data_IF_441423003617
#
_entry.id   IF_441423003617
#
_cell.length_a   1.000
_cell.length_b   1.000
_cell.length_c   1.000
_cell.angle_alpha   90.00
_cell.angle_beta   90.00
_cell.angle_gamma   90.00
#
_symmetry.space_group_name_H-M   'P 1'
#
loop_
_entity.id
_entity.type
_entity.pdbx_description
1 polymer ?
#
# COMPACT_ATOMS: atom_id res chain seq x y z
N UNK A 1 -5.37 18.19 -9.65
CA UNK A 1 -4.08 17.06 -10.31
C UNK A 1 -3.95 16.13 -9.52
N UNK A 2 -4.15 15.06 -8.79
CA UNK A 2 -4.02 13.99 -8.12
C UNK A 2 -2.66 13.70 -8.28
N UNK A 3 -1.98 13.82 -7.15
CA UNK A 3 -0.28 13.29 -6.85
C UNK A 3 -0.17 12.25 -6.84
N UNK A 4 1.26 12.06 -7.03
CA UNK A 4 2.02 10.85 -7.65
C UNK A 4 3.16 10.60 -7.16
N UNK A 5 3.39 9.89 -6.44
CA UNK A 5 4.80 9.72 -5.10
C UNK A 5 5.41 8.35 -6.04
N UNK A 6 6.48 8.16 -5.96
CA UNK A 6 7.63 7.20 -5.73
C UNK A 6 8.01 6.83 -4.54
N UNK A 7 7.75 5.17 -4.14
CA UNK A 7 8.00 4.79 -2.89
C UNK A 7 8.95 3.45 -3.43
N UNK A 8 10.44 3.29 -2.58
CA UNK A 8 10.81 2.39 -2.54
C UNK A 8 10.49 1.18 -1.46
N UNK A 9 10.36 -0.28 -1.77
CA UNK A 9 10.31 -0.90 -0.65
C UNK A 9 11.27 -2.17 -0.74
N UNK A 10 11.25 -3.04 0.20
CA UNK A 10 12.18 -4.48 0.11
C UNK A 10 10.98 -5.30 0.28
N UNK A 11 11.59 -6.36 -0.51
CA UNK A 11 10.66 -7.93 -0.65
C UNK A 11 11.55 -8.60 -1.15
N UNK A 12 11.62 -9.96 -0.46
CA UNK A 12 12.75 -10.85 -0.31
C UNK A 12 13.99 -10.75 -0.83
N UNK A 13 14.23 -9.69 0.05
CA UNK A 13 15.91 -9.11 0.34
C UNK A 13 16.23 -8.58 -1.28
N UNK A 14 15.18 -8.16 -1.78
CA UNK A 14 15.30 -7.25 -3.14
C UNK A 14 14.31 -5.61 -3.12
N UNK A 15 15.38 -4.74 -3.97
CA UNK A 15 14.66 -3.42 -3.47
C UNK A 15 13.78 -3.18 -5.05
N UNK A 16 12.36 -2.96 -4.67
CA UNK A 16 11.70 -2.19 -5.93
C UNK A 16 11.25 -1.31 -5.31
N UNK A 17 10.41 -0.65 -6.57
CA UNK A 17 9.62 0.94 -6.49
C UNK A 17 8.24 0.35 -6.82
N UNK A 18 7.39 1.50 -6.29
CA UNK A 18 5.57 1.45 -6.67
C UNK A 18 5.46 3.01 -6.98
N UNK A 19 4.33 3.27 -7.41
CA UNK A 19 4.24 4.88 -8.13
C UNK A 19 2.75 4.68 -6.98
N UNK A 20 2.31 5.82 -6.37
CA UNK A 20 1.42 5.61 -5.38
C UNK A 20 0.78 6.39 -5.68
N UNK A 21 -0.67 6.56 -6.65
CA UNK A 21 -1.62 7.84 -6.71
C UNK A 21 -2.51 8.06 -6.09
N UNK A 22 -2.19 9.33 -4.82
CA UNK A 22 -3.64 9.61 -3.78
C UNK A 22 -4.75 10.22 -4.46
N UNK A 23 -5.50 9.81 -4.04
CA UNK A 23 -7.01 10.19 -4.02
C UNK A 23 -7.84 10.51 -2.67
N UNK A 24 -8.06 11.73 -2.35
CA UNK A 24 -8.84 12.63 -1.32
C UNK A 24 -9.90 12.03 -1.79
N UNK A 25 -10.83 11.44 -0.85
CA UNK A 25 -12.27 11.17 -0.73
C UNK A 25 -12.44 12.55 0.26
N UNK A 26 -13.97 12.82 0.45
CA UNK A 26 -14.54 13.67 1.59
C UNK A 26 -14.64 12.77 3.16
N UNK A 27 -13.96 12.26 3.00
CA UNK A 27 -13.86 11.19 4.39
C UNK A 27 -12.65 10.53 4.60
N UNK A 28 -11.79 9.94 3.78
CA UNK A 28 -10.75 9.45 3.80
C UNK A 28 -9.77 9.33 2.82
N UNK A 29 -8.38 9.20 2.40
CA UNK A 29 -7.73 9.12 1.59
C UNK A 29 -7.46 8.01 1.27
N UNK A 30 -7.28 7.33 -0.25
CA UNK A 30 -6.61 6.05 -0.66
C UNK A 30 -5.57 6.42 -1.95
N UNK A 31 -5.05 5.67 -1.37
CA UNK A 31 -3.21 5.45 -1.67
C UNK A 31 -3.50 3.94 -2.90
N UNK A 32 -3.52 4.45 -4.16
CA UNK A 32 -3.52 3.61 -5.23
C UNK A 32 -2.37 3.16 -6.13
N UNK A 33 -1.76 1.93 -5.31
CA UNK A 33 -0.30 1.66 -5.57
C UNK A 33 -0.58 0.89 -7.08
N UNK A 34 0.65 1.01 -7.77
CA UNK A 34 1.48 0.22 -9.23
C UNK A 34 2.84 -0.04 -8.94
N UNK A 35 3.27 -1.32 -8.36
CA UNK A 35 4.27 -1.86 -8.47
C UNK A 35 5.19 -1.86 -9.92
N UNK A 36 6.45 -1.31 -9.99
CA UNK A 36 6.81 -0.68 -11.34
C UNK A 36 7.78 -2.35 -12.03
N UNK A 37 7.57 -3.56 -11.44
CA UNK A 37 7.50 -4.94 -11.96
C UNK A 37 6.90 -5.55 -12.16
N UNK A 38 6.44 -5.81 -13.22
CA UNK A 38 5.11 -6.44 -13.63
C UNK A 38 4.58 -8.11 -12.84
N UNK A 39 6.02 -8.91 -12.20
CA UNK A 39 5.43 -10.18 -11.69
C UNK A 39 4.96 -10.22 -10.33
N UNK A 40 5.41 -8.77 -10.09
CA UNK A 40 4.69 -8.25 -8.72
C UNK A 40 3.31 -7.79 -8.52
N UNK A 41 3.26 -6.76 -9.94
CA UNK A 41 2.09 -6.09 -9.44
C UNK A 41 0.77 -7.18 -10.27
N UNK A 42 0.98 -8.08 -10.53
CA UNK A 42 0.46 -9.40 -11.12
C UNK A 42 -0.07 -9.63 -9.45
N UNK A 43 0.87 -9.90 -9.03
CA UNK A 43 0.44 -10.67 -7.54
C UNK A 43 -0.41 -10.10 -6.42
N UNK A 44 -0.46 -8.10 -6.63
CA UNK A 44 -0.60 -7.76 -5.98
C UNK A 44 -1.87 -7.32 -6.60
N UNK A 45 -2.28 -7.38 -7.31
CA UNK A 45 -3.98 -7.26 -7.90
C UNK A 45 -4.76 -7.58 -7.18
N UNK A 46 -6.02 -6.60 -6.97
CA UNK A 46 -7.37 -6.66 -6.15
C UNK A 46 -6.51 -6.31 -4.74
N UNK A 47 -5.63 -6.14 -4.73
CA UNK A 47 -4.59 -5.58 -3.22
C UNK A 47 -4.10 -4.72 -3.16
N UNK A 48 -4.21 -3.72 -4.23
CA UNK A 48 -3.07 -2.60 -4.15
C UNK A 48 -3.54 -1.42 -3.99
N UNK A 49 -5.10 -1.61 -3.49
CA UNK A 49 -5.67 -0.60 -2.53
C UNK A 49 -5.12 0.14 -1.31
N UNK A 50 -5.13 1.20 -0.39
CA UNK A 50 -4.54 1.32 0.62
C UNK A 50 -5.50 2.68 1.08
N UNK A 51 -6.20 2.54 2.44
CA UNK A 51 -6.91 3.76 2.79
C UNK A 51 -6.22 3.78 3.67
N UNK A 52 -6.35 5.09 4.20
CA UNK A 52 -5.97 6.43 5.24
C UNK A 52 -7.95 6.54 6.01
N UNK A 53 -7.83 6.24 7.42
CA UNK A 53 -8.85 6.87 7.85
C UNK A 53 -8.29 6.88 9.26
N UNK A 54 -9.14 8.34 9.39
CA UNK A 54 -8.95 8.76 10.82
C UNK A 54 -7.11 9.14 11.22
N UNK A 55 -6.51 9.13 10.60
CA UNK A 55 -4.89 9.38 10.47
C UNK A 55 -4.15 8.18 10.50
N UNK A 56 -4.74 6.75 10.28
CA UNK A 56 -4.01 5.86 10.61
C UNK A 56 -4.19 5.09 9.00
N UNK A 57 -3.04 4.57 8.27
CA UNK A 57 -3.28 3.49 7.07
C UNK A 57 -3.63 1.95 7.32
N UNK A 58 -5.03 1.68 6.92
CA UNK A 58 -5.94 0.46 7.14
C UNK A 58 -4.53 -0.52 5.86
N UNK A 59 -3.82 -1.03 6.55
CA UNK A 59 -3.03 -2.37 5.41
C UNK A 59 -4.06 -3.70 5.54
N UNK A 60 -5.21 -3.78 6.81
CA UNK A 60 -5.36 -5.16 6.41
C UNK A 60 -6.64 -5.13 5.38
N UNK A 61 -7.47 -6.00 5.20
CA UNK A 61 -7.13 -7.48 5.93
C UNK A 61 -5.93 -7.81 4.79
N UNK A 62 -4.63 -8.42 5.22
CA UNK A 62 -3.64 -9.06 4.33
C UNK A 62 -3.97 -10.61 3.85
N UNK A 63 -4.01 -10.62 2.51
CA UNK A 63 -4.54 -11.28 1.78
C UNK A 63 -3.30 -12.69 2.39
N UNK A 64 -4.05 -14.42 1.96
CA UNK A 64 -2.91 -14.98 2.31
C UNK A 64 -1.74 -15.34 1.19
N UNK A 65 -0.67 -16.17 1.87
CA UNK A 65 0.02 -16.53 1.15
C UNK A 65 1.22 -15.33 0.25
N UNK A 66 2.08 -15.38 -0.70
CA UNK A 66 2.71 -14.42 -1.15
C UNK A 66 2.13 -13.49 -1.24
N UNK A 67 1.10 -12.67 -1.72
CA UNK A 67 0.45 -11.37 -2.29
C UNK A 67 0.12 -10.51 -0.84
N UNK A 68 0.00 -11.87 0.65
CA UNK A 68 0.17 -10.66 1.60
C UNK A 68 1.19 -9.94 2.41
N UNK A 69 2.34 -10.74 1.93
CA UNK A 69 3.72 -10.15 2.41
C UNK A 69 3.97 -9.39 1.05
N UNK A 70 3.83 -9.43 0.21
CA UNK A 70 3.56 -8.06 -0.42
C UNK A 70 2.93 -6.54 -0.33
N UNK A 71 1.79 -7.11 0.04
CA UNK A 71 1.12 -6.20 0.64
C UNK A 71 0.98 -5.52 1.99
N UNK A 72 2.15 -6.17 2.37
CA UNK A 72 2.43 -5.37 4.11
C UNK A 72 3.97 -4.67 3.73
N UNK A 73 4.26 -5.46 3.00
CA UNK A 73 5.97 -4.91 2.69
C UNK A 73 5.62 -3.28 1.90
N UNK A 74 4.50 -3.53 1.20
CA UNK A 74 4.22 -1.93 0.60
C UNK A 74 3.76 -1.19 1.21
N UNK A 75 2.24 -1.75 2.24
CA UNK A 75 2.02 -1.00 3.15
C UNK A 75 2.82 -0.32 4.29
N UNK A 76 3.98 -1.21 4.75
CA UNK A 76 4.97 -0.13 5.75
C UNK A 76 5.66 0.54 4.91
N UNK A 77 6.20 0.73 3.58
CA UNK A 77 6.76 1.13 3.22
C UNK A 77 6.12 2.43 2.87
N UNK A 78 4.74 2.63 2.72
CA UNK A 78 4.21 3.88 2.59
C UNK A 78 3.68 4.45 3.88
N UNK A 79 3.79 3.72 5.18
CA UNK A 79 3.56 4.28 6.70
C UNK A 79 4.86 5.07 6.94
N UNK A 80 5.86 4.30 6.12
CA UNK A 80 7.25 4.52 6.69
C UNK A 80 7.77 6.45 5.71
N UNK A 81 7.17 6.36 4.87
CA UNK A 81 7.02 7.41 3.83
C UNK A 81 6.30 8.47 3.97
N UNK A 82 5.18 8.11 4.75
CA UNK A 82 4.57 9.46 5.25
C UNK A 82 4.71 9.92 6.83
N UNK A 83 5.47 9.11 7.32
CA UNK A 83 5.47 8.94 9.12
C UNK A 83 4.08 8.45 9.96
N UNK A 84 3.05 7.67 9.02
CA UNK A 84 2.19 7.78 9.62
C UNK A 84 1.70 6.20 10.53
N UNK A 85 1.22 6.19 11.47
CA UNK A 85 0.23 5.24 12.34
C UNK A 85 -0.46 4.08 10.99
N UNK A 86 -0.37 2.46 11.37
CA UNK A 86 -0.99 1.59 10.94
C UNK A 86 -2.05 1.02 11.84
N UNK A 87 -2.98 0.36 10.99
CA UNK A 87 -3.91 -0.38 11.73
C UNK A 87 -4.33 -1.67 10.67
N UNK A 88 -4.63 -2.84 11.55
CA UNK A 88 -4.86 -4.35 11.11
C UNK A 88 -6.43 -4.22 11.00
N UNK A 89 -7.08 -3.51 11.75
CA UNK A 89 -8.51 -3.74 11.76
C UNK A 89 -8.82 -4.29 10.44
N UNK A 90 -10.12 -5.17 11.00
CA UNK A 90 -11.08 -6.04 10.30
C UNK A 90 -11.80 -5.25 10.82
N UNK A 91 -12.80 -4.55 9.85
CA UNK A 91 -14.33 -4.50 10.38
C UNK A 91 -14.99 -5.74 10.54
N UNK A 92 -15.54 -6.17 11.63
CA UNK A 92 -15.61 -6.83 11.70
C UNK A 92 -17.39 -7.18 11.28
#
# INVERSE_FOLDING_TARGET
MEPIISIEFMYRQKKYFALVRIKDKHSFTEYHVTIMNGALEQKLYGNHIFVEDDGELVIGPIPEKEAGQLRLTVGMALCRHYNKPYSSKKTA
#
